data_IF_955822255225
#
_entry.id   IF_955822255225
#
_cell.length_a   1.000
_cell.length_b   1.000
_cell.length_c   1.000
_cell.angle_alpha   90.00
_cell.angle_beta   90.00
_cell.angle_gamma   90.00
#
_symmetry.space_group_name_H-M   'P 1'
#
loop_
_entity.id
_entity.type
_entity.pdbx_description
1 polymer ?
#
# COMPACT_ATOMS: atom_id res chain seq x y z
N UNK A 1 -27.85 -20.73 4.43
CA UNK A 1 -26.82 -20.62 4.71
C UNK A 1 -25.81 -20.57 3.18
N UNK A 2 -24.92 -19.41 2.84
CA UNK A 2 -24.41 -19.59 1.65
C UNK A 2 -23.11 -18.62 1.98
N UNK A 3 -22.13 -19.50 1.70
CA UNK A 3 -20.28 -18.95 2.11
C UNK A 3 -20.24 -17.67 2.13
N UNK A 4 -19.50 -17.36 3.14
CA UNK A 4 -18.45 -16.51 3.07
C UNK A 4 -17.29 -16.98 2.25
N UNK A 5 -17.62 -16.05 0.85
CA UNK A 5 -15.70 -16.68 -0.03
C UNK A 5 -15.48 -15.15 -0.49
N UNK A 6 -15.54 -14.14 0.44
CA UNK A 6 -14.94 -12.82 -0.20
C UNK A 6 -13.50 -12.56 0.57
N UNK A 7 -12.86 -13.91 1.14
CA UNK A 7 -11.32 -13.32 1.46
C UNK A 7 -10.35 -14.52 0.87
N UNK A 8 -10.23 -14.83 -0.85
CA UNK A 8 -9.59 -15.76 -1.34
C UNK A 8 -9.25 -15.26 -2.80
N UNK A 9 -9.83 -13.81 -3.32
CA UNK A 9 -9.08 -13.35 -4.67
C UNK A 9 -7.74 -12.52 -4.15
N UNK A 10 -6.59 -13.23 -4.95
CA UNK A 10 -5.43 -13.53 -4.82
C UNK A 10 -5.30 -11.48 -4.92
N UNK A 11 -4.27 -10.71 -4.06
CA UNK A 11 -4.31 -9.39 -3.94
C UNK A 11 -3.67 -8.83 -5.37
N UNK A 12 -3.17 -9.89 -6.24
CA UNK A 12 -2.73 -9.56 -7.58
C UNK A 12 -3.55 -10.01 -8.44
N UNK A 13 -4.45 -9.85 -8.84
CA UNK A 13 -5.36 -10.41 -10.04
C UNK A 13 -4.37 -10.11 -10.97
N UNK A 14 -3.43 -10.53 -11.67
CA UNK A 14 -2.71 -10.99 -12.78
C UNK A 14 -3.49 -11.12 -14.18
N UNK A 15 -4.57 -9.61 -14.02
CA UNK A 15 -5.84 -10.05 -15.71
C UNK A 15 -4.72 -9.59 -16.94
N UNK A 16 -4.92 -10.59 -17.76
CA UNK A 16 -4.42 -10.26 -18.95
C UNK A 16 -5.41 -9.08 -20.13
N UNK A 17 -5.11 -7.95 -20.38
CA UNK A 17 -5.92 -7.68 -20.99
C UNK A 17 -5.03 -7.05 -22.28
N UNK A 18 -5.46 -8.53 -23.03
CA UNK A 18 -4.68 -8.62 -24.03
C UNK A 18 -3.27 -8.98 -24.20
N UNK A 19 -2.70 -8.33 -24.97
CA UNK A 19 -1.18 -8.17 -24.78
C UNK A 19 -0.51 -7.14 -23.78
N UNK A 20 -1.11 -7.06 -22.93
CA UNK A 20 -0.66 -5.62 -22.19
C UNK A 20 -0.68 -6.37 -20.34
N UNK A 21 -0.11 -6.49 -19.66
CA UNK A 21 -0.54 -6.81 -18.22
C UNK A 21 -0.95 -5.00 -17.70
N UNK A 22 -2.33 -4.89 -17.23
CA UNK A 22 -2.51 -3.96 -16.70
C UNK A 22 -2.39 -4.19 -14.62
N UNK A 23 -2.05 -3.84 -14.15
CA UNK A 23 -2.18 -3.62 -13.09
C UNK A 23 -3.34 -2.86 -12.20
N UNK A 24 -4.26 -4.12 -12.07
CA UNK A 24 -5.77 -3.48 -11.19
C UNK A 24 -5.38 -3.38 -10.01
N UNK A 25 -5.02 -2.32 -9.36
CA UNK A 25 -4.81 -1.42 -8.04
C UNK A 25 -5.98 -1.49 -7.09
N UNK A 26 -7.52 -2.37 -6.68
CA UNK A 26 -8.28 -2.10 -6.14
C UNK A 26 -8.31 -1.10 -5.11
N UNK A 27 -7.10 -0.91 -4.33
CA UNK A 27 -7.20 -0.02 -3.09
C UNK A 27 -5.93 0.97 -3.06
N UNK A 28 -5.69 1.80 -3.87
CA UNK A 28 -4.35 3.09 -4.53
C UNK A 28 -4.30 3.37 -2.98
N UNK A 29 -5.56 3.63 -2.39
CA UNK A 29 -5.24 4.38 -0.92
C UNK A 29 -4.07 3.70 0.26
N UNK A 30 -4.63 2.09 0.33
CA UNK A 30 -4.26 1.61 0.99
C UNK A 30 -2.21 1.34 0.99
N UNK A 31 -2.10 0.88 -0.89
CA UNK A 31 -0.92 1.06 -1.03
C UNK A 31 -0.06 2.54 -0.99
N UNK A 32 -0.42 3.51 -1.13
CA UNK A 32 -0.07 4.90 -0.82
C UNK A 32 0.69 5.14 0.60
N UNK A 33 -0.56 4.53 1.47
CA UNK A 33 0.08 4.59 3.33
C UNK A 33 1.03 3.74 2.89
N UNK A 34 0.84 2.19 2.85
CA UNK A 34 2.16 1.72 3.02
C UNK A 34 3.28 2.63 2.47
N UNK A 35 3.48 2.99 1.43
CA UNK A 35 4.63 3.40 1.20
C UNK A 35 4.74 5.03 1.58
N UNK A 36 4.00 6.17 2.06
CA UNK A 36 3.89 7.36 2.46
C UNK A 36 4.33 7.17 4.35
N UNK A 37 4.04 6.30 4.93
CA UNK A 37 3.97 6.03 6.48
C UNK A 37 5.57 5.88 7.11
N UNK A 38 6.56 4.70 5.79
CA UNK A 38 7.88 5.05 6.83
C UNK A 38 8.33 6.48 6.28
N UNK A 39 8.37 7.23 4.97
CA UNK A 39 8.72 8.45 4.45
C UNK A 39 8.14 9.28 6.30
N UNK A 40 6.98 9.31 6.40
CA UNK A 40 6.41 10.50 6.91
C UNK A 40 7.12 10.16 8.72
N UNK A 41 7.50 8.72 8.81
CA UNK A 41 8.19 8.64 10.15
C UNK A 41 9.13 8.81 10.60
N UNK A 42 10.58 8.56 9.16
CA UNK A 42 11.74 8.69 8.85
C UNK A 42 12.02 10.48 9.38
N UNK A 43 10.76 11.00 8.00
CA UNK A 43 11.18 12.61 8.35
C UNK A 43 10.87 13.41 9.77
N UNK A 44 9.62 12.85 10.80
CA UNK A 44 9.41 13.34 11.67
C UNK A 44 10.31 13.21 12.44
N UNK A 45 11.23 11.51 13.09
CA UNK A 45 12.26 11.03 13.63
C UNK A 45 12.97 11.72 13.21
N UNK A 46 13.40 12.38 12.16
CA UNK A 46 15.09 13.35 11.86
C UNK A 46 14.54 14.69 12.06
N UNK A 47 13.77 15.63 12.30
CA UNK A 47 13.56 16.72 12.48
C UNK A 47 13.24 16.77 14.23
N UNK A 48 12.56 15.73 14.95
CA UNK A 48 12.89 15.52 16.26
C UNK A 48 14.63 15.37 16.95
N UNK A 49 15.02 14.36 15.87
CA UNK A 49 16.74 14.55 16.25
C UNK A 49 17.67 16.00 16.25
N UNK A 50 17.01 16.37 15.19
CA UNK A 50 17.18 17.76 14.87
C UNK A 50 17.25 19.05 15.54
N UNK A 51 16.21 18.76 16.56
CA UNK A 51 15.12 19.87 17.42
C UNK A 51 15.82 19.92 18.78
N UNK A 52 15.77 18.55 18.90
CA UNK A 52 16.98 18.82 20.36
C UNK A 52 18.66 19.33 20.54
N UNK A 53 18.23 20.45 20.88
CA UNK A 53 20.11 20.60 21.52
C UNK A 53 20.55 19.95 22.70
N UNK A 54 21.56 19.75 22.09
CA UNK A 54 21.84 18.66 23.18
C UNK A 54 22.48 19.44 24.59
#
# INVERSE_FOLDING_TARGET
>A
MSRHHDNEQPLLVRQRYGNRWVYHHRNPGGLALVVITPIVAVLTLWALSSGIPR
#
